data_IF_728660881173
#
_entry.id   IF_728660881173
#
_cell.length_a   1.000
_cell.length_b   1.000
_cell.length_c   1.000
_cell.angle_alpha   90.00
_cell.angle_beta   90.00
_cell.angle_gamma   90.00
#
_symmetry.space_group_name_H-M   'P 1'
#
loop_
_entity.id
_entity.type
_entity.pdbx_description
1 polymer ?
#
# COMPACT_ATOMS: atom_id res chain seq x y z
N UNK A 1 -18.27 9.50 -39.86
CA UNK A 1 -17.23 9.99 -39.01
C UNK A 1 -16.65 8.85 -38.57
N UNK A 2 -15.10 9.05 -38.54
CA UNK A 2 -14.12 8.11 -38.12
C UNK A 2 -14.73 8.13 -36.88
N UNK A 3 -14.58 7.38 -35.78
CA UNK A 3 -14.59 7.09 -34.36
C UNK A 3 -13.35 7.32 -34.17
N UNK A 4 -13.20 9.07 -33.20
CA UNK A 4 -12.56 9.65 -32.84
C UNK A 4 -11.54 9.19 -31.56
N UNK A 5 -10.22 9.01 -32.10
CA UNK A 5 -9.38 7.79 -31.61
C UNK A 5 -8.96 8.46 -30.15
N UNK A 6 -9.09 8.34 -29.14
CA UNK A 6 -8.92 8.65 -27.78
C UNK A 6 -7.20 8.59 -27.26
N UNK A 7 -6.46 9.61 -27.56
CA UNK A 7 -5.33 9.23 -27.27
C UNK A 7 -4.88 9.61 -25.82
N UNK A 8 -3.81 8.68 -25.07
CA UNK A 8 -3.20 8.96 -23.80
C UNK A 8 -2.30 9.07 -23.21
N UNK A 9 -1.58 9.86 -22.54
CA UNK A 9 -0.12 10.33 -22.27
C UNK A 9 0.16 9.48 -21.16
N UNK A 10 1.46 8.82 -21.78
CA UNK A 10 2.05 7.67 -20.69
C UNK A 10 2.88 8.08 -18.90
N UNK A 11 3.09 7.88 -18.14
CA UNK A 11 3.48 7.96 -16.88
C UNK A 11 5.09 8.22 -17.07
N UNK A 12 5.88 7.85 -18.23
CA UNK A 12 6.81 8.12 -18.13
C UNK A 12 7.04 9.61 -19.56
N UNK A 13 6.21 10.15 -19.50
CA UNK A 13 6.43 11.51 -20.40
C UNK A 13 6.95 10.86 -22.00
N UNK A 14 6.77 9.64 -22.34
CA UNK A 14 6.71 8.99 -24.04
C UNK A 14 5.67 9.99 -24.63
N UNK A 15 4.75 10.71 -24.91
CA UNK A 15 4.02 11.30 -25.39
C UNK A 15 2.55 10.85 -25.54
N UNK A 16 2.36 11.19 -26.73
CA UNK A 16 0.80 10.67 -26.85
C UNK A 16 0.79 9.17 -27.67
N UNK A 17 -0.08 8.39 -27.40
CA UNK A 17 -0.47 6.94 -28.08
C UNK A 17 -1.94 6.35 -28.08
N UNK A 18 -2.63 6.08 -29.20
CA UNK A 18 -4.01 5.48 -28.86
C UNK A 18 -4.18 4.99 -27.71
N UNK A 19 -5.56 5.31 -26.67
CA UNK A 19 -5.44 4.18 -26.01
C UNK A 19 -6.10 2.91 -26.31
N UNK A 20 -5.44 2.13 -25.70
CA UNK A 20 -5.51 0.49 -25.96
C UNK A 20 -6.56 0.08 -24.95
N UNK A 21 -8.24 -0.08 -24.93
CA UNK A 21 -8.66 -0.35 -24.27
C UNK A 21 -8.69 -1.46 -23.50
N UNK A 22 -7.87 -3.00 -24.74
CA UNK A 22 -7.89 -4.40 -24.28
C UNK A 22 -6.93 -4.56 -23.07
N UNK A 23 -5.82 -3.06 -22.44
CA UNK A 23 -4.91 -3.30 -21.86
C UNK A 23 -6.20 -2.78 -20.40
N UNK A 24 -7.23 -2.10 -20.44
CA UNK A 24 -8.15 -1.60 -19.35
C UNK A 24 -9.14 -3.04 -19.16
N UNK A 25 -9.76 -3.69 -20.46
CA UNK A 25 -10.45 -4.86 -20.26
C UNK A 25 -9.55 -5.98 -19.59
N UNK A 26 -8.03 -5.81 -19.76
CA UNK A 26 -7.45 -7.28 -18.84
C UNK A 26 -7.09 -6.87 -17.43
N UNK A 27 -7.15 -5.38 -16.99
CA UNK A 27 -7.16 -4.95 -15.66
C UNK A 27 -8.27 -5.24 -14.81
N UNK A 28 -9.28 -4.56 -15.72
CA UNK A 28 -10.78 -4.55 -14.74
C UNK A 28 -10.99 -6.46 -14.88
N UNK A 29 -10.87 -7.24 -15.74
CA UNK A 29 -10.81 -8.53 -15.73
C UNK A 29 -10.10 -9.36 -14.48
N UNK A 30 -8.69 -8.97 -14.06
CA UNK A 30 -8.05 -9.44 -13.39
C UNK A 30 -8.27 -8.98 -11.69
N UNK A 31 -9.08 -7.88 -11.96
CA UNK A 31 -9.56 -7.21 -10.70
C UNK A 31 -10.75 -7.55 -10.27
N UNK A 32 -11.39 -8.24 -11.03
CA UNK A 32 -12.99 -8.83 -11.01
C UNK A 32 -13.11 -10.53 -10.68
N UNK A 33 -12.00 -11.48 -11.00
CA UNK A 33 -11.29 -12.33 -11.03
C UNK A 33 -11.93 -13.26 -9.99
N UNK A 34 -12.28 -14.69 -9.51
CA UNK A 34 -12.50 -15.11 -8.78
C UNK A 34 -13.29 -14.23 -7.80
N UNK A 35 -14.66 -13.39 -7.55
CA UNK A 35 -15.53 -12.62 -7.26
C UNK A 35 -16.95 -12.47 -7.62
N UNK A 36 -17.50 -12.91 -6.82
CA UNK A 36 -18.89 -13.51 -6.69
C UNK A 36 -19.55 -11.79 -7.09
N UNK A 37 -20.85 -11.92 -7.81
CA UNK A 37 -21.49 -11.18 -7.66
C UNK A 37 -20.76 -9.54 -8.24
N UNK A 38 -20.21 -9.38 -9.24
CA UNK A 38 -19.34 -8.12 -9.55
C UNK A 38 -19.70 -8.37 -11.56
N UNK A 39 -19.58 -7.15 -12.23
CA UNK A 39 -19.44 -7.09 -13.94
C UNK A 39 -18.47 -6.40 -14.18
N UNK A 40 -17.22 -7.17 -14.76
CA UNK A 40 -16.57 -6.19 -15.49
C UNK A 40 -17.16 -5.23 -16.37
N UNK A 41 -18.27 -5.77 -17.32
CA UNK A 41 -18.68 -4.63 -18.42
C UNK A 41 -19.28 -3.28 -17.30
N UNK A 42 -20.01 -3.47 -16.03
CA UNK A 42 -20.32 -2.25 -15.46
C UNK A 42 -18.86 -1.57 -14.83
N UNK A 43 -18.35 -1.99 -14.52
CA UNK A 43 -17.05 -1.05 -14.29
C UNK A 43 -16.54 -0.50 -15.36
N UNK A 44 -15.84 -1.03 -16.65
CA UNK A 44 -16.04 -0.71 -17.78
C UNK A 44 -17.14 0.74 -18.62
N UNK A 45 -18.15 0.63 -18.61
CA UNK A 45 -19.10 1.01 -18.73
C UNK A 45 -19.20 2.57 -17.94
N UNK A 46 -19.25 2.21 -16.58
CA UNK A 46 -19.02 3.26 -15.69
C UNK A 46 -18.16 4.16 -15.83
N UNK A 47 -16.41 3.74 -16.49
CA UNK A 47 -15.86 4.43 -16.70
C UNK A 47 -15.70 4.99 -17.69
N UNK A 48 -15.79 4.51 -18.70
CA UNK A 48 -15.50 4.60 -20.46
C UNK A 48 -16.42 6.38 -20.46
N UNK A 49 -17.27 6.51 -19.56
CA UNK A 49 -18.34 7.78 -19.83
C UNK A 49 -17.29 9.01 -19.29
N UNK A 50 -16.50 8.51 -18.79
CA UNK A 50 -15.23 9.76 -18.23
C UNK A 50 -14.38 9.91 -18.84
N UNK A 51 -13.47 8.95 -20.35
CA UNK A 51 -12.73 9.11 -20.73
C UNK A 51 -12.62 9.87 -22.16
N UNK A 52 -11.28 10.63 -21.99
CA UNK A 52 -11.08 12.09 -23.05
C UNK A 52 -9.99 12.11 -23.22
N UNK A 53 -9.54 12.56 -24.53
CA UNK A 53 -8.33 12.94 -25.45
C UNK A 53 -7.59 13.70 -24.71
N UNK A 54 -6.59 13.48 -24.76
CA UNK A 54 -5.15 13.61 -23.87
C UNK A 54 -4.68 13.06 -22.23
N UNK A 55 -6.20 12.48 -21.83
CA UNK A 55 -5.66 12.25 -20.43
C UNK A 55 -4.32 11.46 -20.17
N UNK A 56 -4.21 11.25 -19.08
CA UNK A 56 -2.94 9.96 -18.51
C UNK A 56 -3.81 8.86 -18.71
N UNK A 57 -2.86 8.26 -18.26
CA UNK A 57 -2.86 6.43 -17.90
C UNK A 57 -3.24 6.23 -16.81
N UNK A 58 -2.51 7.68 -15.31
CA UNK A 58 -2.58 7.56 -14.00
C UNK A 58 -4.00 8.21 -14.06
N UNK A 59 -4.93 9.61 -14.56
CA UNK A 59 -6.00 9.51 -14.45
C UNK A 59 -6.98 8.52 -14.97
N UNK A 60 -7.24 7.59 -16.10
CA UNK A 60 -7.50 6.46 -16.41
C UNK A 60 -7.64 5.69 -15.23
N UNK A 61 -6.39 5.17 -14.53
CA UNK A 61 -6.35 4.04 -13.22
C UNK A 61 -7.23 4.67 -12.11
N UNK A 62 -7.70 5.70 -11.77
CA UNK A 62 -7.97 6.85 -11.22
C UNK A 62 -9.99 6.75 -10.69
N UNK A 63 -10.21 7.10 -12.40
CA UNK A 63 -11.41 6.71 -12.47
C UNK A 63 -11.74 5.32 -12.69
N UNK A 64 -11.31 3.83 -12.97
CA UNK A 64 -11.40 2.61 -12.64
C UNK A 64 -11.83 2.67 -11.43
N UNK A 65 -10.66 2.82 -10.13
CA UNK A 65 -11.03 2.74 -8.84
C UNK A 65 -11.85 3.50 -8.45
N UNK A 66 -12.30 5.22 -8.82
CA UNK A 66 -13.85 5.50 -8.66
C UNK A 66 -14.85 4.56 -8.92
N UNK A 67 -14.80 4.31 -9.96
CA UNK A 67 -15.95 3.45 -10.74
C UNK A 67 -16.38 2.40 -10.21
N UNK A 68 -15.34 1.51 -9.98
CA UNK A 68 -15.65 0.24 -9.51
C UNK A 68 -16.34 0.77 -7.54
N UNK A 69 -15.86 1.70 -7.05
CA UNK A 69 -16.08 2.17 -5.89
C UNK A 69 -17.09 2.82 -5.79
N UNK A 70 -17.91 3.22 -6.42
CA UNK A 70 -19.03 4.14 -6.43
C UNK A 70 -19.92 2.67 -7.29
N UNK A 71 -19.84 1.29 -7.55
CA UNK A 71 -20.87 0.57 -7.46
C UNK A 71 -20.78 -0.52 -6.38
N UNK A 72 -20.13 -0.15 -5.09
CA UNK A 72 -19.88 -0.73 -3.53
C UNK A 72 -21.56 -0.68 -3.36
N UNK A 73 -22.22 -1.73 -3.11
CA UNK A 73 -23.30 -1.80 -2.74
C UNK A 73 -24.03 -2.57 -1.09
N UNK A 74 -24.97 -2.93 -0.92
CA UNK A 74 -25.35 -3.90 0.37
C UNK A 74 -26.06 -4.70 -0.77
N UNK A 75 -26.34 -4.60 -1.88
CA UNK A 75 -26.69 -5.90 -3.20
C UNK A 75 -25.22 -6.23 -3.35
N UNK A 76 -24.25 -5.47 -3.69
CA UNK A 76 -23.22 -6.35 -4.00
C UNK A 76 -21.82 -5.41 -4.07
N UNK A 77 -21.09 -6.31 -2.24
CA UNK A 77 -20.41 -5.40 -1.76
C UNK A 77 -18.92 -5.95 -2.00
N UNK A 78 -19.18 -6.94 -2.95
CA UNK A 78 -17.50 -7.64 -3.55
C UNK A 78 -16.89 -6.67 -4.51
N UNK A 79 -17.61 -5.59 -5.28
CA UNK A 79 -16.90 -4.38 -5.65
C UNK A 79 -16.02 -3.59 -4.98
N UNK A 80 -15.99 -3.71 -2.87
CA UNK A 80 -15.05 -3.06 -2.58
C UNK A 80 -13.44 -3.91 -2.79
N UNK A 81 -13.66 -5.10 -3.49
CA UNK A 81 -12.46 -6.11 -3.62
C UNK A 81 -11.66 -5.62 -4.96
N UNK A 82 -12.87 -5.17 -5.95
CA UNK A 82 -12.74 -5.15 -7.15
C UNK A 82 -11.67 -3.54 -7.53
N UNK A 83 -11.97 -2.98 -6.50
CA UNK A 83 -11.64 -1.14 -6.24
C UNK A 83 -10.51 -1.14 -5.49
N UNK A 84 -10.74 -2.34 -4.24
CA UNK A 84 -9.12 -2.74 -3.88
C UNK A 84 -7.91 -3.13 -4.75
N UNK A 85 -8.18 -4.45 -5.82
CA UNK A 85 -7.30 -4.77 -6.55
C UNK A 85 -7.31 -3.60 -7.77
N UNK A 86 -7.56 -3.10 -8.17
CA UNK A 86 -7.42 -1.70 -9.29
C UNK A 86 -6.41 -0.84 -8.59
N UNK A 87 -6.28 -0.61 -6.91
CA UNK A 87 -5.79 0.69 -6.45
C UNK A 87 -4.20 -0.12 -6.26
N UNK A 88 -4.41 -1.40 -5.60
CA UNK A 88 -2.94 -2.32 -5.61
C UNK A 88 -2.61 -2.28 -7.06
N UNK A 89 -2.88 -2.85 -8.18
CA UNK A 89 -2.22 -2.67 -9.46
C UNK A 89 -1.66 -1.28 -9.80
N UNK A 90 -2.45 -0.12 -9.62
CA UNK A 90 -1.76 1.25 -9.53
C UNK A 90 -0.36 1.38 -8.82
N UNK A 91 -0.68 0.96 -7.58
CA UNK A 91 0.65 0.84 -6.68
C UNK A 91 1.85 0.14 -7.13
N UNK A 92 1.32 -0.72 -7.49
CA UNK A 92 2.64 -1.94 -8.13
C UNK A 92 3.07 -1.20 -8.93
N UNK A 93 2.54 -1.11 -10.28
CA UNK A 93 2.36 0.43 -11.54
C UNK A 93 3.43 1.47 -11.21
N UNK A 94 2.84 1.63 -10.13
CA UNK A 94 3.83 2.95 -9.45
C UNK A 94 5.57 2.23 -8.56
N UNK A 95 5.34 1.82 -7.83
CA UNK A 95 6.51 1.11 -7.54
C UNK A 95 7.82 0.23 -8.32
N UNK A 96 7.48 -0.66 -9.08
CA UNK A 96 8.37 -1.80 -9.60
C UNK A 96 7.55 -1.60 -11.44
N UNK A 97 7.10 -0.89 -12.08
CA UNK A 97 6.65 -0.43 -13.34
C UNK A 97 5.64 -1.84 -13.99
N UNK A 98 5.46 -3.15 -12.98
CA UNK A 98 5.19 -3.97 -13.23
C UNK A 98 3.87 -4.52 -12.22
N UNK A 99 3.25 -5.39 -12.84
CA UNK A 99 2.23 -5.80 -12.07
C UNK A 99 1.74 -6.72 -11.00
N UNK A 100 3.07 -8.22 -11.69
CA UNK A 100 3.15 -9.22 -11.15
C UNK A 100 4.62 -9.62 -10.63
N UNK A 101 5.23 -8.99 -11.31
CA UNK A 101 6.64 -9.00 -10.67
C UNK A 101 7.00 -8.46 -9.45
N UNK A 102 7.85 -8.84 -8.71
CA UNK A 102 8.31 -8.39 -7.48
C UNK A 102 10.08 -8.14 -7.17
N UNK A 103 10.62 -6.69 -6.91
CA UNK A 103 11.56 -6.78 -6.55
C UNK A 103 12.16 -7.93 -5.30
N UNK A 104 13.52 -8.59 -5.00
CA UNK A 104 13.75 -8.94 -3.63
C UNK A 104 13.42 -8.40 -2.56
N UNK A 105 13.53 -8.67 -1.44
CA UNK A 105 13.49 -7.93 -0.14
C UNK A 105 14.49 -7.49 0.15
N UNK A 106 15.87 -7.82 0.03
CA UNK A 106 17.28 -7.41 -0.54
C UNK A 106 17.23 -6.09 -0.58
N UNK A 107 16.91 -6.23 -2.31
CA UNK A 107 16.82 -4.72 -3.42
C UNK A 107 15.92 -3.91 -2.86
N UNK A 108 15.08 -4.30 -2.25
CA UNK A 108 14.07 -3.25 -1.98
C UNK A 108 14.36 -2.20 -0.20
N UNK A 109 14.96 -3.28 0.78
CA UNK A 109 15.64 -2.74 1.47
C UNK A 109 16.62 -1.81 0.93
N UNK A 110 17.59 -2.32 -0.26
CA UNK A 110 18.62 -1.56 -0.14
C UNK A 110 18.42 -0.10 -1.24
N UNK A 111 17.11 0.16 -1.58
CA UNK A 111 16.42 0.90 -2.42
C UNK A 111 15.51 1.84 -1.41
N UNK A 112 15.26 1.46 -0.48
CA UNK A 112 14.20 2.05 0.38
C UNK A 112 15.60 3.13 1.58
N UNK A 113 16.73 2.06 1.76
CA UNK A 113 17.72 2.72 2.29
C UNK A 113 18.30 3.66 1.90
N UNK A 114 18.78 3.53 0.58
CA UNK A 114 19.59 4.74 0.04
C UNK A 114 18.67 6.06 -0.34
N UNK A 115 17.17 5.89 -0.36
CA UNK A 115 16.54 7.08 -0.15
C UNK A 115 16.04 7.57 1.29
N UNK A 116 16.40 7.17 2.49
CA UNK A 116 16.71 7.50 3.94
C UNK A 116 15.36 7.28 4.55
N UNK A 117 14.17 6.07 3.79
CA UNK A 117 13.11 6.23 4.30
C UNK A 117 13.26 4.69 4.93
N UNK A 118 13.75 3.83 4.73
CA UNK A 118 14.03 2.43 5.73
C UNK A 118 15.63 3.00 6.88
N UNK A 119 15.82 2.42 7.90
CA UNK A 119 16.70 2.57 8.85
C UNK A 119 17.65 1.60 8.34
N UNK A 120 18.90 2.18 7.91
CA UNK A 120 20.12 1.13 7.28
C UNK A 120 20.28 0.60 8.47
N UNK A 121 20.35 0.29 9.67
CA UNK A 121 20.25 -0.85 10.59
C UNK A 121 19.93 -2.25 10.33
N UNK A 122 19.09 -2.08 9.24
CA UNK A 122 18.32 -3.07 8.89
C UNK A 122 18.85 -4.77 7.95
N UNK A 123 20.27 -3.84 7.30
CA UNK A 123 21.27 -4.44 6.69
C UNK A 123 22.55 -4.34 7.92
N UNK A 124 22.73 -4.52 9.36
CA UNK A 124 23.01 -4.67 10.23
C UNK A 124 22.76 -5.74 10.50
N UNK A 125 21.21 -5.99 11.19
CA UNK A 125 20.52 -7.09 11.80
C UNK A 125 20.09 -8.08 11.38
N UNK A 126 20.02 -8.01 9.97
CA UNK A 126 20.13 -9.24 9.18
C UNK A 126 21.07 -9.61 8.34
N UNK A 127 21.37 -10.81 8.11
CA UNK A 127 22.30 -10.96 6.64
C UNK A 127 21.43 -11.28 5.55
N UNK A 128 22.37 -11.20 4.74
CA UNK A 128 21.99 -10.87 2.96
C UNK A 128 20.67 -12.80 3.36
N UNK A 129 21.44 -14.04 3.18
CA UNK A 129 20.96 -14.82 3.80
C UNK A 129 19.57 -14.75 4.33
N UNK A 130 19.09 -14.56 5.31
CA UNK A 130 18.05 -14.11 6.34
C UNK A 130 16.81 -13.07 5.40
N UNK A 131 17.90 -12.22 4.99
CA UNK A 131 16.90 -11.45 4.20
C UNK A 131 16.03 -12.12 2.89
N UNK A 132 16.90 -12.89 2.34
CA UNK A 132 16.68 -14.30 1.06
C UNK A 132 15.51 -14.98 1.87
N UNK A 133 15.74 -15.42 2.99
CA UNK A 133 14.88 -16.38 3.96
C UNK A 133 13.50 -15.59 3.86
N UNK A 134 13.24 -14.84 4.42
CA UNK A 134 12.36 -13.36 4.75
C UNK A 134 11.43 -13.60 3.02
N UNK A 135 12.02 -13.30 2.15
CA UNK A 135 11.23 -13.06 0.90
C UNK A 135 11.35 -14.10 0.13
N UNK A 136 11.71 -15.81 0.40
CA UNK A 136 11.06 -16.99 -0.12
C UNK A 136 9.53 -17.05 0.84
N UNK A 137 9.24 -16.20 2.13
CA UNK A 137 8.35 -16.50 2.65
C UNK A 137 7.20 -15.28 2.64
N UNK A 138 7.45 -14.45 2.01
CA UNK A 138 6.51 -13.44 1.86
C UNK A 138 5.38 -14.00 0.69
N UNK A 139 4.02 -13.26 0.79
CA UNK A 139 2.62 -13.74 -0.32
C UNK A 139 1.95 -12.88 -0.61
N UNK A 140 2.38 -11.98 -1.46
CA UNK A 140 2.35 -11.29 -2.44
C UNK A 140 1.13 -10.81 -2.80
N UNK A 141 0.03 -12.05 -2.67
CA UNK A 141 -1.61 -12.89 -3.05
C UNK A 141 -2.22 -11.86 -1.91
N UNK A 142 -1.49 -11.85 -0.36
CA UNK A 142 -2.40 -11.46 0.50
C UNK A 142 -2.90 -10.06 0.55
N UNK A 143 -2.29 -9.47 -0.49
CA UNK A 143 -2.26 -8.27 -0.86
C UNK A 143 -4.30 -7.75 -1.04
N UNK A 144 -5.10 -9.22 -1.71
CA UNK A 144 -6.39 -9.07 -2.16
C UNK A 144 -6.74 -9.31 -1.08
N UNK A 145 -6.98 -9.46 0.08
CA UNK A 145 -7.56 -9.46 1.40
C UNK A 145 -7.53 -8.46 1.73
N UNK A 146 -7.15 -7.09 1.44
CA UNK A 146 -7.82 -5.93 1.58
C UNK A 146 -9.14 -5.87 0.69
N UNK A 147 -10.17 -5.31 1.72
CA UNK A 147 -11.19 -4.04 1.38
C UNK A 147 -10.37 -2.74 0.84
N UNK A 148 -11.08 -2.05 -0.36
CA UNK A 148 -10.65 -0.79 -0.66
C UNK A 148 -10.65 0.52 0.34
N UNK A 149 -11.44 0.57 1.17
CA UNK A 149 -10.94 1.30 2.45
C UNK A 149 -9.96 1.18 3.72
N UNK A 150 -10.08 -0.16 3.67
CA UNK A 150 -8.52 -0.80 4.54
C UNK A 150 -7.17 -0.69 3.46
N UNK A 151 -7.20 -0.87 2.48
CA UNK A 151 -6.22 -0.55 1.55
C UNK A 151 -5.67 0.81 1.42
N UNK A 152 -6.64 1.65 1.22
CA UNK A 152 -6.65 3.00 1.04
C UNK A 152 -6.07 3.55 2.50
N UNK A 153 -6.36 3.45 3.01
CA UNK A 153 -5.81 3.74 4.95
C UNK A 153 -4.50 3.36 4.93
N UNK A 154 -3.66 1.93 4.55
CA UNK A 154 -2.47 1.74 4.24
C UNK A 154 -1.71 2.39 3.50
N UNK A 155 -2.27 2.45 2.47
CA UNK A 155 -1.50 3.37 1.42
C UNK A 155 -1.53 4.87 1.68
N UNK A 156 -2.80 5.54 2.29
CA UNK A 156 -2.23 6.97 2.40
C UNK A 156 -1.49 7.07 3.79
N UNK A 157 -1.75 6.39 4.93
CA UNK A 157 -1.07 6.57 6.05
C UNK A 157 0.01 5.79 6.53
N UNK A 158 -0.01 4.20 5.94
CA UNK A 158 1.06 3.68 6.40
C UNK A 158 1.87 3.32 5.94
N UNK A 159 2.16 3.05 4.42
CA UNK A 159 3.11 2.70 3.82
C UNK A 159 3.89 4.00 3.53
N UNK A 160 5.47 3.55 4.04
CA UNK A 160 6.21 4.55 3.70
C UNK A 160 6.62 5.28 2.35
N UNK A 161 6.30 6.60 2.51
CA UNK A 161 6.08 7.46 1.72
C UNK A 161 7.15 8.86 1.80
N UNK A 162 7.92 9.74 0.81
CA UNK A 162 7.90 10.80 0.48
C UNK A 162 6.51 12.35 0.78
N UNK A 163 6.33 12.47 1.70
CA UNK A 163 5.56 13.26 2.59
C UNK A 163 5.07 14.50 1.40
N UNK A 164 6.61 15.16 0.93
CA UNK A 164 6.51 16.27 0.29
C UNK A 164 5.75 16.10 -1.44
N UNK A 165 6.17 14.88 -2.08
CA UNK A 165 5.57 14.05 -3.06
C UNK A 165 4.67 13.68 -3.40
N UNK A 166 4.39 12.38 -2.31
CA UNK A 166 3.00 11.64 -1.92
C UNK A 166 3.80 10.29 -3.03
N UNK A 167 5.33 10.32 -2.97
CA UNK A 167 6.19 8.84 -3.36
C UNK A 167 6.04 7.96 -2.57
N UNK A 168 5.58 6.93 -2.86
CA UNK A 168 5.41 5.50 -1.80
C UNK A 168 6.53 4.60 -2.79
N UNK A 169 7.02 4.08 -0.84
CA UNK A 169 8.24 2.88 -1.70
C UNK A 169 8.50 1.84 -1.47
N UNK A 170 6.82 1.15 -0.96
CA UNK A 170 6.44 -0.26 -0.42
C UNK A 170 5.15 -0.42 -0.34
N UNK A 171 5.17 -1.55 -0.67
CA UNK A 171 3.71 -2.53 -1.16
C UNK A 171 3.81 -2.94 0.34
N UNK A 172 1.97 -3.51 0.82
CA UNK A 172 1.88 -3.89 2.35
C UNK A 172 2.67 -5.22 2.50
N UNK A 173 2.84 -5.82 1.87
CA UNK A 173 3.51 -7.32 1.87
C UNK A 173 5.21 -6.95 2.27
N UNK A 174 6.04 -5.92 1.95
CA UNK A 174 7.37 -5.57 2.35
C UNK A 174 7.10 -4.65 3.39
N UNK A 175 6.11 -4.28 3.98
CA UNK A 175 5.48 -3.45 5.07
C UNK A 175 5.48 -4.23 6.18
N UNK A 176 4.79 -5.51 6.04
CA UNK A 176 4.35 -6.26 6.97
C UNK A 176 5.79 -7.23 7.42
N UNK A 177 6.27 -7.64 6.14
CA UNK A 177 7.36 -8.04 6.76
C UNK A 177 8.64 -7.39 7.58
N UNK A 178 8.68 -6.31 7.03
CA UNK A 178 9.45 -5.17 7.51
C UNK A 178 9.45 -4.63 9.04
N UNK A 179 8.02 -4.79 9.05
CA UNK A 179 7.74 -4.78 10.95
C UNK A 179 8.38 -5.83 11.33
N UNK A 180 7.81 -6.77 11.22
CA UNK A 180 7.66 -8.69 12.00
C UNK A 180 9.81 -8.59 12.11
N UNK A 181 10.29 -8.36 10.63
CA UNK A 181 11.66 -8.04 11.12
C UNK A 181 12.11 -7.03 12.21
N UNK A 182 11.93 -6.10 12.31
CA UNK A 182 12.43 -4.88 13.08
C UNK A 182 12.01 -5.44 14.49
N UNK A 183 11.05 -5.56 15.02
CA UNK A 183 10.08 -6.08 15.82
C UNK A 183 11.52 -7.22 16.54
N UNK A 184 11.49 -8.37 16.35
CA UNK A 184 12.18 -9.31 16.29
C UNK A 184 13.66 -8.97 16.17
N UNK A 185 14.09 -7.75 15.73
CA UNK A 185 15.53 -8.03 15.49
C UNK A 185 16.67 -8.22 16.82
N UNK A 186 16.46 -8.44 18.07
CA UNK A 186 17.13 -8.36 19.17
C UNK A 186 16.70 -10.07 19.96
N UNK A 187 15.70 -10.57 19.24
CA UNK A 187 15.47 -11.84 19.73
C UNK A 187 16.54 -12.50 19.18
N UNK A 188 16.80 -14.26 20.24
CA UNK A 188 17.89 -15.14 19.53
C UNK A 188 18.02 -15.34 18.38
N UNK A 189 19.36 -15.27 18.10
CA UNK A 189 19.53 -15.42 16.71
C UNK A 189 19.19 -16.42 15.77
N UNK A 190 19.20 -17.98 16.81
CA UNK A 190 18.34 -19.40 16.57
C UNK A 190 16.81 -19.74 16.38
N UNK A 191 16.79 -18.52 17.03
CA UNK A 191 14.89 -18.17 17.12
C UNK A 191 13.96 -16.87 16.08
N UNK A 192 15.08 -15.86 15.93
CA UNK A 192 14.34 -14.99 15.58
C UNK A 192 13.37 -15.17 14.51
N UNK A 193 14.17 -15.83 13.46
CA UNK A 193 13.55 -16.02 12.19
C UNK A 193 11.83 -16.87 12.72
N UNK A 194 11.65 -17.88 13.13
CA UNK A 194 10.62 -18.41 13.58
C UNK A 194 9.68 -17.43 14.25
N UNK A 195 9.92 -16.74 15.16
CA UNK A 195 9.15 -15.67 15.44
C UNK A 195 8.28 -14.02 14.34
N UNK A 196 9.62 -14.36 13.49
CA UNK A 196 9.65 -13.32 12.17
C UNK A 196 8.77 -13.67 11.27
N UNK A 197 8.81 -15.01 10.92
CA UNK A 197 7.61 -15.96 10.10
C UNK A 197 6.13 -15.75 10.79
N UNK A 198 6.02 -16.24 11.99
CA UNK A 198 4.81 -16.17 12.89
C UNK A 198 3.94 -14.95 12.76
N UNK A 199 4.87 -13.72 13.10
CA UNK A 199 4.46 -12.10 13.44
C UNK A 199 3.84 -11.70 12.01
N UNK A 200 4.72 -12.10 10.61
CA UNK A 200 4.15 -11.57 9.28
C UNK A 200 3.09 -12.40 9.01
N UNK A 201 2.85 -13.45 9.52
CA UNK A 201 1.69 -14.79 8.95
C UNK A 201 0.41 -13.84 9.69
N UNK A 202 0.70 -13.40 11.14
CA UNK A 202 -0.86 -12.85 11.56
C UNK A 202 -1.25 -11.81 11.11
N UNK A 203 -0.23 -10.89 11.11
CA UNK A 203 -0.62 -9.28 10.51
C UNK A 203 -0.73 -9.36 8.95
N UNK A 204 -0.22 -10.06 8.22
CA UNK A 204 -0.40 -9.93 6.99
C UNK A 204 -1.70 -11.16 6.43
N UNK A 205 -2.12 -11.57 7.56
CA UNK A 205 -3.88 -12.64 7.31
C UNK A 205 -4.60 -11.17 7.88
N UNK A 206 -4.53 -10.41 8.16
CA UNK A 206 -5.44 -9.62 9.50
C UNK A 206 -6.01 -10.36 10.54
N UNK A 207 -4.97 -11.35 11.03
CA UNK A 207 -5.35 -12.03 12.15
C UNK A 207 -5.23 -11.32 13.69
N UNK A 208 -4.17 -10.31 13.65
CA UNK A 208 -4.12 -9.37 14.48
C UNK A 208 -3.90 -7.98 14.20
N UNK A 209 -4.32 -6.87 14.31
CA UNK A 209 -4.36 -5.26 14.56
C UNK A 209 -3.14 -5.01 15.48
N UNK A 210 -2.26 -4.53 14.80
CA UNK A 210 -0.92 -3.27 14.94
C UNK A 210 -0.95 -2.16 15.26
N UNK A 211 -0.75 -1.44 16.66
CA UNK A 211 -1.16 0.34 16.28
C UNK A 211 -0.16 1.25 15.64
N UNK A 212 -0.82 2.71 14.91
CA UNK A 212 -0.41 3.34 13.84
C UNK A 212 0.83 3.15 14.36
N UNK A 213 1.45 3.77 15.41
CA UNK A 213 2.99 4.53 15.44
C UNK A 213 4.05 3.17 15.24
N UNK A 214 3.54 1.92 14.90
CA UNK A 214 4.12 0.65 14.98
C UNK A 214 4.60 0.54 13.60
N UNK A 215 3.28 0.87 12.75
CA UNK A 215 2.75 0.15 11.77
C UNK A 215 3.55 1.12 10.85
N UNK A 216 3.50 2.54 11.36
CA UNK A 216 4.18 3.49 10.08
C UNK A 216 5.65 4.05 10.66
N UNK A 217 6.29 3.62 11.85
CA UNK A 217 7.23 4.16 11.71
C UNK A 217 8.15 3.06 12.39
N UNK A 218 8.35 1.86 12.86
CA UNK A 218 9.35 0.87 13.09
C UNK A 218 10.57 0.17 12.32
N UNK A 219 10.41 0.04 11.03
CA UNK A 219 11.48 0.40 9.69
C UNK A 219 11.96 1.81 9.68
N UNK A 220 11.73 2.87 10.03
CA UNK A 220 11.85 3.83 9.78
C UNK A 220 13.28 4.19 10.12
N UNK A 221 13.41 6.00 10.25
CA UNK A 221 14.51 6.55 10.91
C UNK A 221 14.15 6.62 12.28
N UNK A 222 12.43 7.14 11.90
CA UNK A 222 12.00 7.48 13.17
C UNK A 222 11.86 6.89 14.41
N UNK A 223 12.34 7.02 15.62
CA UNK A 223 12.11 6.74 17.11
C UNK A 223 10.95 7.33 18.16
N UNK A 224 10.05 7.64 17.07
CA UNK A 224 8.66 7.98 18.30
C UNK A 224 7.81 7.07 18.12
N UNK A 225 7.10 6.49 18.82
CA UNK A 225 6.29 5.20 18.56
C UNK A 225 4.88 5.36 19.58
N UNK A 226 4.68 6.66 20.03
CA UNK A 226 3.67 7.19 21.02
C UNK A 226 3.11 7.92 20.06
N UNK A 227 1.50 8.06 19.77
CA UNK A 227 0.72 8.37 19.39
C UNK A 227 -0.07 9.16 19.96
N UNK A 228 -0.71 9.10 21.44
CA UNK A 228 -1.40 8.90 22.29
C UNK A 228 -0.43 9.77 23.74
N UNK A 229 -0.76 10.97 24.30
CA UNK A 229 -0.37 11.51 25.65
C UNK A 229 -1.59 11.84 26.25
N UNK A 230 -1.64 11.46 27.67
CA UNK A 230 -2.30 11.41 28.48
C UNK A 230 -1.92 12.82 29.18
N UNK A 231 -2.53 14.00 29.65
CA UNK A 231 -2.07 14.90 30.71
C UNK A 231 -3.19 14.93 31.31
N UNK A 232 -2.66 14.95 32.77
CA UNK A 232 -3.46 15.03 34.28
C UNK A 232 -3.58 16.07 34.56
N UNK A 233 -5.18 16.75 34.81
CA UNK A 233 -5.16 18.07 34.95
C UNK A 233 -6.56 18.00 36.47
N UNK A 234 -5.58 18.81 37.36
CA UNK A 234 -7.08 19.13 38.67
C UNK A 234 -7.53 20.43 38.11
N UNK A 235 -8.48 20.76 38.84
CA UNK A 235 -9.18 21.76 39.22
C UNK A 235 -8.94 22.83 40.01
N UNK A 236 -7.55 23.33 39.80
CA UNK A 236 -7.00 24.57 40.13
C UNK A 236 -6.16 25.13 39.07
N UNK A 237 -6.48 26.45 38.83
CA UNK A 237 -5.85 27.23 37.93
C UNK A 237 -4.32 26.78 37.38
N UNK A 238 -3.34 26.65 38.29
CA UNK A 238 -2.00 26.62 38.01
C UNK A 238 -1.66 24.66 37.37
N UNK A 239 -2.57 23.78 37.59
CA UNK A 239 -2.83 22.86 37.06
C UNK A 239 -3.41 23.02 35.59
N UNK A 240 -4.30 23.43 35.64
CA UNK A 240 -4.96 23.98 34.08
C UNK A 240 -3.80 24.44 33.49
N UNK A 241 -3.57 25.84 33.62
CA UNK A 241 -1.92 26.26 32.93
C UNK A 241 -1.06 25.20 32.62
N UNK A 242 -0.64 24.26 33.45
CA UNK A 242 0.55 23.37 33.40
C UNK A 242 0.16 22.73 32.06
N UNK A 243 -1.11 22.26 32.32
CA UNK A 243 -1.53 21.21 31.55
C UNK A 243 -1.75 21.83 29.83
N UNK A 244 -2.30 23.04 29.90
CA UNK A 244 -2.15 23.60 28.40
C UNK A 244 -0.58 23.80 27.67
N UNK A 245 0.19 24.33 28.64
CA UNK A 245 1.64 24.45 28.12
C UNK A 245 2.20 22.78 28.22
N UNK A 246 1.78 21.72 28.69
CA UNK A 246 1.95 20.48 28.02
C UNK A 246 1.66 20.02 26.82
N UNK A 247 0.39 20.61 26.40
CA UNK A 247 -0.22 20.41 24.95
C UNK A 247 0.23 20.55 24.06
N UNK A 248 0.63 22.40 24.33
CA UNK A 248 1.23 23.40 23.44
C UNK A 248 2.50 23.05 22.70
#
# INVERSE_FOLDING_TARGET
MSPETINVKKRNGRGLEPLDIQKIHSMVHYACENLAGVSESQVEMTSGLQFYDGMSTDEIQQILIKSASDLISLDAPNYQYVAARLLLFSLRKSLHHRLWEHPTLLEHAKKCIDKGVYDKEILVWYTEEELEEMNSYIKHERDYLFSYAGLRQVVDKYLVQDRSTGEIFETPQFMYMMIAATLFRNYDIERRMDYVKKYYNAISQHLINIPTPVMAGVRTPLRQFASCVLVDTDDTLPSIFSSDMAIG
#
